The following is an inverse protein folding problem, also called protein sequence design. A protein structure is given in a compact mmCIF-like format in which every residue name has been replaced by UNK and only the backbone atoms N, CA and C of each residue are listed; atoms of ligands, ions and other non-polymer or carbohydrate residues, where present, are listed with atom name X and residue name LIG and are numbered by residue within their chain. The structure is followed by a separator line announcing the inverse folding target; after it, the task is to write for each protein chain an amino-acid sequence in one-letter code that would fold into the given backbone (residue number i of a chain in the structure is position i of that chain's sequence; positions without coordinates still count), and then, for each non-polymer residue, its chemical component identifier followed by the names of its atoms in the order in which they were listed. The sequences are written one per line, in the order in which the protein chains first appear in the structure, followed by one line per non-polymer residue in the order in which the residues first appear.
data_IF_615676283130
#
_entry.id   IF_615676283130
#
_cell.length_a   1.000
_cell.length_b   1.000
_cell.length_c   1.000
_cell.angle_alpha   90.00
_cell.angle_beta   90.00
_cell.angle_gamma   90.00
#
_symmetry.space_group_name_H-M   'P 1'
#
loop_
_entity.id
_entity.type
_entity.pdbx_description
1 polymer ?
#
# COMPACT_ATOMS: atom_id res chain seq x y z
N UNK A 1 19.40 5.08 22.94
CA UNK A 1 17.58 4.99 23.29
C UNK A 1 16.81 5.70 22.33
N UNK A 2 16.40 5.49 21.48
CA UNK A 2 15.24 6.46 20.98
C UNK A 2 14.18 5.64 21.40
N UNK A 3 13.25 5.86 22.65
CA UNK A 3 12.12 5.70 22.36
C UNK A 3 10.86 6.42 23.33
N UNK A 4 11.15 7.96 22.79
CA UNK A 4 10.18 8.85 23.18
C UNK A 4 10.02 9.58 21.20
N UNK A 5 8.84 10.24 21.26
CA UNK A 5 8.18 11.12 19.68
C UNK A 5 9.79 12.13 19.89
N UNK A 6 10.32 12.66 20.68
CA UNK A 6 11.50 13.86 20.21
C UNK A 6 12.07 13.56 19.84
N UNK A 7 13.07 12.17 20.42
CA UNK A 7 14.01 11.49 20.00
C UNK A 7 14.22 11.34 18.81
N UNK A 8 13.16 10.32 18.48
CA UNK A 8 12.30 9.81 16.98
C UNK A 8 12.13 11.19 15.97
N UNK A 9 11.62 11.81 16.28
CA UNK A 9 11.68 13.00 15.08
C UNK A 9 13.10 13.43 15.25
N UNK A 10 13.87 13.79 16.03
CA UNK A 10 15.39 14.22 15.95
C UNK A 10 15.99 13.41 15.01
N UNK A 11 15.53 12.59 15.33
CA UNK A 11 16.61 11.15 14.18
C UNK A 11 16.15 11.55 13.06
N UNK A 12 14.84 11.24 12.77
CA UNK A 12 14.42 11.19 11.57
C UNK A 12 14.23 12.59 11.01
N UNK A 13 14.78 13.51 11.20
CA UNK A 13 15.08 15.16 10.82
C UNK A 13 16.57 14.67 10.40
N UNK A 14 17.79 13.97 11.11
CA UNK A 14 19.14 14.21 11.22
C UNK A 14 19.26 13.26 9.86
N UNK A 15 18.43 12.46 9.36
CA UNK A 15 18.60 11.26 8.67
C UNK A 15 17.83 11.60 7.19
N UNK A 16 17.22 13.10 7.43
CA UNK A 16 16.36 13.86 6.23
C UNK A 16 17.01 14.14 5.12
N UNK A 17 17.15 14.44 3.73
CA UNK A 17 17.60 15.32 3.06
C UNK A 17 17.09 16.17 1.95
N UNK A 18 17.69 16.98 1.23
CA UNK A 18 16.82 17.74 0.58
C UNK A 18 16.25 16.82 -1.11
N UNK A 19 17.56 16.52 -1.23
CA UNK A 19 17.09 15.28 -2.60
C UNK A 19 16.35 14.11 -2.60
N UNK A 20 16.36 13.29 -1.20
CA UNK A 20 14.92 13.07 -1.02
C UNK A 20 13.73 13.97 -0.95
N UNK A 21 13.94 14.33 -0.30
CA UNK A 21 12.27 15.38 -0.09
C UNK A 21 12.12 15.82 -1.50
N UNK A 22 12.76 16.55 -2.14
CA UNK A 22 11.79 16.85 -3.33
C UNK A 22 11.87 15.76 -4.32
N UNK A 23 12.64 14.14 -4.24
CA UNK A 23 11.74 13.25 -5.28
C UNK A 23 10.18 13.11 -4.14
N UNK A 24 9.88 12.54 -2.72
CA UNK A 24 8.68 12.57 -2.52
C UNK A 24 7.74 13.42 -2.86
N UNK A 25 8.11 14.68 -2.82
CA UNK A 25 7.30 16.11 -3.37
C UNK A 25 6.74 15.75 -4.90
N UNK A 26 7.74 15.25 -5.62
CA UNK A 26 7.58 14.77 -6.93
C UNK A 26 6.60 13.46 -6.95
N UNK A 27 6.25 12.63 -6.08
CA UNK A 27 5.86 11.71 -5.68
C UNK A 27 4.32 11.92 -5.30
N UNK A 28 4.47 13.33 -4.68
CA UNK A 28 2.82 13.73 -4.39
C UNK A 28 2.80 13.90 -2.61
N UNK A 29 3.97 13.59 -2.12
CA UNK A 29 4.31 13.97 -0.69
C UNK A 29 3.53 15.42 0.26
N UNK A 30 3.33 15.41 1.15
CA UNK A 30 2.83 17.27 1.54
C UNK A 30 3.82 16.83 2.73
N UNK A 31 4.25 18.96 3.13
CA UNK A 31 4.88 19.18 3.61
C UNK A 31 3.85 19.24 5.34
N UNK A 32 4.52 18.85 6.33
CA UNK A 32 5.69 19.02 6.67
C UNK A 32 6.54 17.06 6.52
N UNK A 33 7.60 17.19 6.18
CA UNK A 33 8.86 16.40 5.65
C UNK A 33 9.93 16.33 5.59
N UNK A 34 10.65 15.49 6.30
CA UNK A 34 12.01 15.60 6.37
C UNK A 34 12.95 14.95 4.57
N UNK A 35 12.53 14.07 4.30
CA UNK A 35 12.88 13.53 3.13
C UNK A 35 13.54 12.21 3.49
N UNK A 36 13.96 11.35 4.36
CA UNK A 36 14.61 9.66 4.98
C UNK A 36 14.34 8.74 3.80
N UNK A 37 15.41 7.95 3.54
CA UNK A 37 15.32 6.85 2.99
C UNK A 37 14.63 5.94 3.42
N UNK A 38 14.16 5.16 2.55
CA UNK A 38 12.97 3.73 3.49
C UNK A 38 14.33 2.43 4.04
N UNK A 39 15.44 2.86 3.44
CA UNK A 39 16.58 2.02 4.24
C UNK A 39 16.95 2.59 5.61
N UNK A 40 16.72 3.68 5.58
CA UNK A 40 16.87 4.10 7.35
C UNK A 40 15.75 4.06 8.04
N UNK A 41 14.34 4.51 7.65
CA UNK A 41 13.33 3.96 8.15
C UNK A 41 13.07 2.11 8.62
N UNK A 42 13.67 1.56 8.01
CA UNK A 42 13.65 0.15 8.31
C UNK A 42 14.53 -0.04 9.57
N UNK A 43 15.90 0.78 9.33
CA UNK A 43 16.85 0.69 10.67
C UNK A 43 16.30 1.59 11.57
N UNK A 44 15.68 1.93 11.77
CA UNK A 44 14.69 2.73 12.94
C UNK A 44 13.59 2.01 13.22
N UNK A 45 12.81 1.21 12.33
CA UNK A 45 11.45 0.23 12.46
C UNK A 45 12.14 -0.85 13.13
N UNK A 46 13.63 -1.33 12.70
CA UNK A 46 14.10 -2.77 13.85
C UNK A 46 14.49 -2.27 15.02
N UNK A 47 15.31 -0.98 15.52
CA UNK A 47 15.46 -0.75 16.63
C UNK A 47 14.18 -0.23 17.80
N UNK A 48 13.24 0.00 17.05
CA UNK A 48 11.85 0.21 17.89
C UNK A 48 11.09 -1.20 18.10
N UNK A 49 11.23 -2.02 17.17
CA UNK A 49 10.30 -2.49 17.17
C UNK A 49 8.54 -2.44 16.78
N UNK A 50 7.65 -3.12 17.41
CA UNK A 50 6.41 -3.14 17.35
C UNK A 50 6.15 -2.30 18.73
N UNK A 51 5.70 -0.57 18.57
CA UNK A 51 5.64 0.45 19.43
C UNK A 51 4.20 1.16 18.97
N UNK A 52 2.30 1.03 19.19
CA UNK A 52 1.86 1.38 18.82
C UNK A 52 1.56 2.70 19.76
N UNK A 53 1.60 2.75 20.88
CA UNK A 53 1.63 4.58 20.98
C UNK A 53 2.46 5.29 20.24
N UNK A 54 4.05 5.27 20.44
CA UNK A 54 4.87 5.55 19.29
C UNK A 54 4.27 5.80 18.43
N UNK A 55 4.00 4.84 17.29
CA UNK A 55 3.56 5.21 16.03
C UNK A 55 2.05 6.26 16.31
N UNK A 56 1.19 6.03 17.10
CA UNK A 56 -0.11 6.86 17.33
C UNK A 56 0.63 8.44 17.36
N UNK A 57 1.46 8.82 18.32
CA UNK A 57 1.93 9.68 18.30
C UNK A 57 2.50 10.44 17.59
N UNK A 58 3.25 9.34 16.20
CA UNK A 58 4.20 9.77 15.16
C UNK A 58 3.28 10.36 14.16
N UNK A 59 1.99 9.58 13.80
CA UNK A 59 0.61 9.20 12.96
C UNK A 59 0.43 11.32 13.26
N UNK A 60 0.46 11.29 14.40
CA UNK A 60 -0.28 12.68 14.80
C UNK A 60 0.35 14.07 14.19
N UNK A 61 1.93 13.86 14.16
CA UNK A 61 3.09 15.06 13.47
C UNK A 61 2.44 15.59 12.06
N UNK A 62 1.59 14.71 11.34
CA UNK A 62 0.94 15.12 10.19
C UNK A 62 3.19 15.04 9.15
N UNK A 63 4.21 15.22 9.51
CA UNK A 63 4.67 14.54 8.56
C UNK A 63 4.81 13.25 8.26
N UNK A 64 5.41 13.52 7.36
CA UNK A 64 5.07 12.39 5.49
C UNK A 64 5.98 10.93 6.06
N UNK A 65 7.70 11.66 7.11
CA UNK A 65 8.34 10.27 7.04
C UNK A 65 7.70 9.77 8.65
N UNK A 66 7.33 10.67 9.19
CA UNK A 66 7.26 9.98 10.93
C UNK A 66 5.70 9.65 10.86
N UNK A 67 5.01 9.64 9.63
CA UNK A 67 4.16 8.55 9.34
C UNK A 67 3.98 7.42 8.82
N UNK A 68 4.90 7.54 7.94
CA UNK A 68 5.78 6.56 7.16
C UNK A 68 5.73 5.20 8.08
N UNK A 69 7.51 5.60 9.57
CA UNK A 69 7.90 4.99 10.27
C UNK A 69 6.67 4.78 11.28
N UNK A 70 5.23 5.62 11.79
CA UNK A 70 4.36 4.91 12.36
C UNK A 70 3.50 4.03 11.73
N UNK A 71 3.07 3.61 10.24
CA UNK A 71 2.42 2.57 9.93
C UNK A 71 3.39 1.68 9.71
N UNK A 72 5.25 1.17 9.97
CA UNK A 72 6.20 0.36 10.11
C UNK A 72 5.94 -0.18 11.51
N UNK A 73 5.65 0.57 12.56
CA UNK A 73 5.87 -0.18 13.66
C UNK A 73 4.62 0.06 14.22
N UNK A 74 3.09 0.41 13.67
CA UNK A 74 2.22 0.01 14.79
C UNK A 74 1.76 -1.59 15.05
N UNK A 75 0.94 -1.29 15.99
CA UNK A 75 0.86 -2.88 16.35
C UNK A 75 -0.85 -2.75 15.55
N UNK A 76 -1.11 -3.64 14.86
CA UNK A 76 -2.23 -3.94 14.01
C UNK A 76 -3.57 -4.38 15.07
N UNK A 77 -3.29 -4.69 15.82
CA UNK A 77 -4.28 -5.36 16.93
C UNK A 77 -4.70 -4.41 17.40
N UNK A 78 -4.43 -3.39 17.90
CA UNK A 78 -4.88 -2.10 19.00
C UNK A 78 -5.41 -1.28 17.87
N UNK A 79 -5.57 -1.10 16.66
CA UNK A 79 -5.96 -0.32 15.45
C UNK A 79 -7.71 -0.53 15.52
N UNK A 80 -8.01 0.62 16.15
CA UNK A 80 -9.58 0.89 15.59
C UNK A 80 -9.76 0.71 14.57
N UNK A 81 -11.43 0.58 13.99
CA UNK A 81 -11.89 0.47 13.05
C UNK A 81 -12.36 2.58 12.38
N UNK A 82 -12.29 3.34 13.62
CA UNK A 82 -12.90 4.71 13.43
C UNK A 82 -11.37 5.04 13.18
N UNK A 83 -10.43 5.03 14.12
CA UNK A 83 -9.13 5.28 13.68
C UNK A 83 -8.06 5.02 12.22
N UNK A 84 -8.53 4.05 11.92
CA UNK A 84 -8.57 3.99 10.56
C UNK A 84 -9.19 4.64 9.16
N UNK A 85 -10.36 5.11 9.69
CA UNK A 85 -11.80 5.91 8.56
C UNK A 85 -10.90 7.60 9.19
N UNK A 86 -10.61 7.23 10.42
CA UNK A 86 -10.20 9.10 10.39
C UNK A 86 -8.80 9.50 9.80
N UNK A 87 -7.93 8.39 9.46
CA UNK A 87 -6.71 8.39 9.28
C UNK A 87 -6.70 8.49 7.66
N UNK A 88 -7.80 7.69 7.09
CA UNK A 88 -8.30 7.71 5.54
C UNK A 88 -8.65 8.98 5.10
N UNK A 89 -9.12 9.97 5.89
CA UNK A 89 -10.01 11.28 5.65
C UNK A 89 -9.11 12.66 5.34
N UNK A 90 -7.76 12.37 6.06
CA UNK A 90 -6.37 13.29 6.02
C UNK A 90 -5.51 12.72 5.17
N UNK A 91 -5.82 11.47 4.37
CA UNK A 91 -4.47 11.23 3.30
C UNK A 91 -5.16 11.39 1.76
N UNK A 92 -4.27 12.32 0.91
CA UNK A 92 -3.97 12.12 -0.19
C UNK A 92 -3.10 11.76 -0.75
N UNK A 93 -1.63 11.26 0.00
CA UNK A 93 -0.52 10.75 -0.42
C UNK A 93 -0.79 9.16 -0.09
N UNK A 94 -0.50 8.75 -2.44
CA UNK A 94 -1.10 7.22 -2.59
C UNK A 94 0.09 6.45 -1.65
N UNK A 95 1.42 6.74 -1.58
CA UNK A 95 2.09 5.77 -0.59
C UNK A 95 1.91 5.63 0.94
N UNK A 96 1.13 6.78 1.88
CA UNK A 96 1.00 6.48 2.78
C UNK A 96 -0.96 5.68 2.53
N UNK A 97 -1.68 6.33 1.73
CA UNK A 97 -3.02 5.12 1.52
C UNK A 97 -2.25 3.77 1.49
N UNK A 98 -1.47 3.39 0.67
CA UNK A 98 -0.94 1.92 0.12
C UNK A 98 -0.67 1.34 1.29
N UNK A 99 0.39 2.13 2.25
CA UNK A 99 1.10 1.70 3.19
C UNK A 99 0.18 1.36 4.88
N UNK A 100 -0.99 2.39 4.50
CA UNK A 100 -2.37 1.94 6.00
C UNK A 100 -3.32 0.47 5.44
N UNK A 101 -3.44 0.94 3.98
CA UNK A 101 -4.15 -0.08 3.74
C UNK A 101 -3.59 -1.94 4.09
N UNK A 102 -1.92 -1.54 3.77
CA UNK A 102 -1.05 -3.32 4.26
C UNK A 102 -1.06 -3.43 5.47
N UNK A 103 -1.13 -1.98 6.46
CA UNK A 103 -1.44 -2.70 8.31
C UNK A 103 -2.61 -2.94 7.94
N UNK A 104 -4.28 -2.35 7.70
CA UNK A 104 -5.05 -3.28 7.48
C UNK A 104 -5.75 -4.22 7.12
N UNK A 105 -5.01 -4.94 5.86
CA UNK A 105 -4.79 -5.92 5.22
C UNK A 105 -4.81 -7.35 6.90
N UNK A 106 -3.74 -6.56 8.02
CA UNK A 106 -3.54 -7.28 9.21
C UNK A 106 -4.54 -7.60 9.96
N UNK A 107 -5.73 -6.46 9.99
CA UNK A 107 -6.39 -6.37 11.08
C UNK A 107 -8.01 -7.49 11.23
N UNK A 108 -8.53 -7.61 11.73
CA UNK A 108 -10.37 -8.10 11.36
C UNK A 108 -11.09 -7.03 10.73
N UNK A 109 -10.53 -5.60 10.67
CA UNK A 109 -11.51 -4.98 9.22
C UNK A 109 -11.49 -4.94 8.22
N UNK A 110 -10.65 -6.16 7.70
CA UNK A 110 -9.83 -6.18 5.91
C UNK A 110 -10.94 -6.39 5.38
N UNK A 111 -12.17 -7.22 5.79
CA UNK A 111 -13.59 -7.26 5.01
C UNK A 111 -14.09 -6.03 4.81
N UNK A 112 -14.34 -5.67 5.79
CA UNK A 112 -15.35 -4.23 6.15
C UNK A 112 -14.73 -3.39 5.44
N UNK A 113 -13.40 -2.84 5.54
CA UNK A 113 -12.70 -2.20 4.73
C UNK A 113 -12.73 -1.78 3.20
N UNK A 114 -12.65 -3.51 2.81
CA UNK A 114 -12.76 -3.72 1.36
C UNK A 114 -13.72 -3.36 0.83
N UNK A 115 -15.10 -3.92 1.34
CA UNK A 115 -16.88 -3.80 1.21
C UNK A 115 -17.05 -1.88 1.20
N UNK A 116 -16.48 -1.12 2.05
CA UNK A 116 -16.44 0.11 1.94
C UNK A 116 -15.40 1.37 1.00
N UNK A 117 -14.67 0.78 0.96
CA UNK A 117 -13.39 1.15 0.27
C UNK A 117 -13.41 0.72 -1.24
N UNK A 118 -14.05 -0.21 -1.71
CA UNK A 118 -13.98 -0.75 -3.00
C UNK A 118 -15.12 0.11 -4.08
N UNK A 119 -16.08 0.30 -3.37
CA UNK A 119 -17.26 1.22 -3.41
C UNK A 119 -17.32 2.24 -3.65
N UNK A 120 -15.99 3.12 -2.82
CA UNK A 120 -16.32 4.74 -2.77
C UNK A 120 -16.01 5.12 -3.97
N UNK A 121 -16.48 6.46 -3.99
CA UNK A 121 -16.16 7.40 -5.49
C UNK A 121 -14.47 8.50 -5.48
N UNK A 122 -14.10 7.97 -4.07
CA UNK A 122 -12.79 9.02 -3.91
C UNK A 122 -11.95 7.93 -4.35
N UNK A 123 -10.66 8.44 -5.11
CA UNK A 123 -9.44 8.01 -5.73
C UNK A 123 -8.60 7.16 -4.50
N UNK A 124 -8.39 8.31 -3.62
CA UNK A 124 -7.81 7.37 -2.37
C UNK A 124 -8.55 5.92 -1.72
N UNK A 125 -10.07 6.25 -1.40
CA UNK A 125 -10.12 4.70 -1.30
C UNK A 125 -10.36 3.73 -2.24
N UNK A 126 -10.25 3.75 -3.38
CA UNK A 126 -10.40 2.89 -4.71
C UNK A 126 -8.85 2.15 -4.29
N UNK A 127 -8.08 3.33 -4.16
CA UNK A 127 -6.40 3.32 -3.71
C UNK A 127 -5.85 2.49 -2.88
N UNK A 128 -6.93 2.75 -1.80
CA UNK A 128 -6.40 1.70 -0.69
C UNK A 128 -7.27 0.44 -0.62
N UNK A 129 -8.50 0.51 -1.14
CA UNK A 129 -8.49 -1.05 -1.89
C UNK A 129 -8.42 -2.06 -2.18
N UNK A 130 -7.62 -1.28 -3.07
CA UNK A 130 -7.14 -2.31 -3.78
C UNK A 130 -5.38 -2.58 -3.44
N UNK A 131 -4.81 -1.01 -2.66
CA UNK A 131 -3.79 -1.85 -2.36
C UNK A 131 -4.05 -2.83 -0.98
N UNK A 132 -5.12 -2.79 -0.50
CA UNK A 132 -5.75 -4.01 0.77
C UNK A 132 -5.19 -4.97 0.05
N UNK A 133 -5.76 -5.51 -0.60
CA UNK A 133 -5.65 -6.87 -1.67
C UNK A 133 -4.79 -7.12 -2.17
N UNK A 134 -3.77 -6.24 -2.19
CA UNK A 134 -2.65 -6.94 -3.00
C UNK A 134 -1.32 -6.96 -1.83
N UNK A 135 -1.80 -6.53 -0.63
CA UNK A 135 -1.11 -6.80 0.76
C UNK A 135 -1.48 -8.01 1.20
N UNK A 136 -3.01 -7.90 1.07
CA UNK A 136 -3.01 -9.21 2.08
C UNK A 136 -2.75 -10.23 1.22
N UNK A 137 -2.96 -10.66 0.22
CA UNK A 137 -2.66 -11.44 -1.02
C UNK A 137 -0.87 -12.15 -0.53
N UNK A 138 0.02 -10.66 -0.38
CA UNK A 138 1.17 -11.40 -0.19
C UNK A 138 1.61 -11.34 1.06
N UNK A 139 0.13 -11.06 2.41
CA UNK A 139 1.21 -11.44 3.68
C UNK A 139 0.33 -13.01 3.84
N UNK A 140 -0.97 -13.10 3.34
CA UNK A 140 -1.51 -14.43 4.00
C UNK A 140 -2.76 -14.26 2.75
N UNK A 141 -2.39 -15.55 1.97
CA UNK A 141 -2.85 -15.57 0.90
C UNK A 141 -4.09 -16.67 0.67
N UNK A 142 -3.71 -17.82 1.99
CA UNK A 142 -4.78 -18.56 2.25
C UNK A 142 -6.08 -18.07 2.95
N UNK A 143 -5.71 -16.63 3.69
CA UNK A 143 -7.17 -16.18 4.47
C UNK A 143 -7.47 -14.93 3.63
N UNK A 144 -7.26 -14.85 2.10
CA UNK A 144 -7.88 -13.50 1.49
C UNK A 144 -9.37 -14.97 1.15
N UNK A 145 -10.65 -13.80 1.11
CA UNK A 145 -11.67 -14.69 1.19
C UNK A 145 -11.99 -14.99 -0.65
N UNK A 146 -12.39 -15.91 -1.51
CA UNK A 146 -12.47 -15.91 -2.66
C UNK A 146 -13.56 -15.31 -3.37
N UNK A 147 -14.53 -14.29 -2.09
CA UNK A 147 -15.82 -13.55 -3.06
C UNK A 147 -14.89 -12.67 -2.88
N UNK A 148 -14.01 -11.66 -2.14
CA UNK A 148 -13.19 -10.61 -2.08
C UNK A 148 -12.27 -10.48 -3.89
N UNK A 149 -11.85 -11.53 -3.99
CA UNK A 149 -10.80 -11.85 -5.02
C UNK A 149 -11.41 -11.88 -6.66
N UNK A 150 -12.65 -12.45 -6.36
CA UNK A 150 -13.46 -12.88 -7.34
C UNK A 150 -14.29 -11.45 -7.50
N UNK A 151 -14.50 -10.27 -6.89
CA UNK A 151 -15.67 -9.21 -6.77
C UNK A 151 -14.07 -8.25 -7.41
N UNK A 152 -13.14 -8.27 -6.35
CA UNK A 152 -11.88 -7.65 -7.18
C UNK A 152 -11.74 -7.98 -8.70
N UNK A 153 -11.54 -8.99 -9.12
CA UNK A 153 -11.23 -9.38 -10.49
C UNK A 153 -12.04 -8.47 -11.65
N UNK A 154 -13.77 -9.22 -10.70
CA UNK A 154 -15.08 -8.31 -11.57
C UNK A 154 -14.62 -7.19 -12.32
N UNK A 155 -14.67 -6.20 -11.03
CA UNK A 155 -14.67 -4.38 -10.77
C UNK A 155 -13.32 -3.89 -11.92
N UNK A 156 -12.14 -4.76 -11.91
CA UNK A 156 -10.96 -4.65 -12.90
C UNK A 156 -11.30 -4.93 -14.16
N UNK A 157 -12.02 -5.96 -14.36
CA UNK A 157 -11.94 -6.20 -16.04
C UNK A 157 -13.17 -5.28 -16.14
N UNK A 158 -13.97 -4.89 -15.82
CA UNK A 158 -15.29 -3.75 -15.86
C UNK A 158 -14.62 -2.15 -16.14
N UNK A 159 -13.76 -2.10 -15.28
CA UNK A 159 -14.15 -0.53 -15.07
C UNK A 159 -12.19 0.07 -14.83
N UNK A 160 -11.39 -0.78 -14.73
CA UNK A 160 -10.18 -0.27 -14.68
C UNK A 160 -9.79 1.11 -15.73
N UNK A 161 -10.38 1.38 -16.68
CA UNK A 161 -9.42 2.14 -18.01
C UNK A 161 -10.28 3.44 -17.26
N UNK A 162 -11.43 3.39 -16.79
CA UNK A 162 -12.71 4.47 -16.40
C UNK A 162 -12.27 5.21 -14.70
N UNK A 163 -11.16 4.07 -14.35
CA UNK A 163 -10.81 4.87 -13.11
C UNK A 163 -10.16 5.94 -13.12
N UNK A 164 -9.85 6.34 -11.37
CA UNK A 164 -9.68 7.38 -11.10
C UNK A 164 -7.50 7.12 -11.87
N UNK A 165 -6.55 7.94 -11.79
CA UNK A 165 -5.81 8.23 -12.42
C UNK A 165 -4.69 7.23 -11.57
N UNK A 166 -4.45 7.00 -10.09
CA UNK A 166 -3.65 6.26 -9.17
C UNK A 166 -4.58 4.99 -8.63
N UNK A 167 -6.01 5.21 -8.81
CA UNK A 167 -6.78 3.63 -8.48
C UNK A 167 -6.33 3.23 -9.61
N UNK A 168 -6.26 3.15 -11.19
CA UNK A 168 -5.80 2.02 -11.80
C UNK A 168 -4.64 1.18 -11.53
N UNK A 169 -3.70 2.38 -11.19
CA UNK A 169 -2.40 1.21 -10.52
C UNK A 169 -2.31 0.55 -9.52
N UNK A 170 -3.36 0.64 -8.44
CA UNK A 170 -3.55 0.12 -7.54
C UNK A 170 -4.62 -1.04 -7.83
N UNK A 171 -5.59 -1.08 -8.73
CA UNK A 171 -6.22 -2.17 -9.40
C UNK A 171 -4.91 -2.81 -10.28
N UNK A 172 -4.30 -2.27 -11.04
CA UNK A 172 -3.34 -3.11 -12.32
C UNK A 172 -2.24 -4.21 -10.93
N UNK A 173 -1.98 -3.45 -9.89
CA UNK A 173 -1.21 -3.92 -8.71
C UNK A 173 -1.89 -5.43 -7.90
N UNK A 174 -2.89 -4.94 -7.58
CA UNK A 174 -3.98 -5.94 -7.18
C UNK A 174 -3.98 -7.47 -8.09
N UNK A 175 -4.54 -6.80 -9.81
CA UNK A 175 -4.31 -7.84 -10.51
C UNK A 175 -3.24 -8.93 -10.68
N UNK A 176 -2.24 -8.23 -10.50
CA UNK A 176 -1.09 -8.44 -10.60
C UNK A 176 -0.71 -9.90 -9.70
N UNK A 177 -1.03 -9.28 -8.26
CA UNK A 177 -0.83 -9.47 -7.01
C UNK A 177 -1.92 -11.07 -6.71
N UNK A 178 -2.97 -10.92 -7.52
CA UNK A 178 -3.95 -12.41 -7.17
C UNK A 178 -3.24 -13.14 -8.31
N UNK A 179 -2.55 -12.93 -9.40
CA UNK A 179 -2.41 -13.97 -10.31
C UNK A 179 -0.91 -14.24 -9.77
N UNK A 180 -0.25 -13.63 -8.83
CA UNK A 180 1.06 -14.19 -8.06
C UNK A 180 0.86 -15.04 -7.31
N UNK A 181 0.04 -14.95 -6.23
CA UNK A 181 0.24 -15.18 -4.77
C UNK A 181 -1.41 -15.98 -4.30
N UNK A 182 -2.18 -16.56 -5.36
CA UNK A 182 -3.49 -16.89 -5.52
C UNK A 182 -2.96 -17.92 -6.28
N UNK A 183 -3.03 -19.37 -6.44
CA UNK A 183 -2.84 -20.37 -7.30
C UNK A 183 -3.81 -20.63 -7.63
N UNK A 184 -4.99 -21.09 -7.07
CA UNK A 184 -6.49 -20.74 -7.70
C UNK A 184 -6.99 -20.16 -8.57
N UNK A 185 -6.50 -18.77 -8.16
CA UNK A 185 -7.44 -17.34 -9.15
C UNK A 185 -6.27 -17.31 -10.18
N UNK A 186 -4.88 -17.71 -10.45
CA UNK A 186 -4.19 -17.13 -11.36
C UNK A 186 -4.26 -17.38 -12.86
N UNK A 187 -5.51 -18.14 -13.33
CA UNK A 187 -5.65 -18.56 -14.23
C UNK A 187 -6.70 -17.34 -14.81
N UNK A 188 -7.61 -17.04 -13.87
CA UNK A 188 -8.97 -15.85 -13.78
C UNK A 188 -8.20 -14.30 -13.94
N UNK A 189 -6.99 -14.40 -13.20
CA UNK A 189 -6.40 -13.18 -12.82
C UNK A 189 -5.06 -12.73 -14.46
N UNK A 190 -4.82 -13.79 -14.99
CA UNK A 190 -4.27 -13.73 -16.59
C UNK A 190 -5.22 -13.39 -17.75
N UNK A 191 -6.32 -14.16 -17.36
CA UNK A 191 -7.61 -13.36 -18.48
C UNK A 191 -7.71 -12.66 -18.15
N UNK A 192 -8.02 -11.83 -17.28
CA UNK A 192 -8.64 -10.44 -16.55
C UNK A 192 -7.19 -9.56 -17.43
N UNK A 193 -6.41 -9.83 -17.13
CA UNK A 193 -5.14 -8.96 -17.42
C UNK A 193 -5.07 -8.80 -19.07
N UNK A 194 -5.22 -9.96 -19.70
CA UNK A 194 -5.48 -9.67 -20.91
C UNK A 194 -6.83 -9.27 -21.99
N UNK A 195 -7.59 -9.05 -21.72
CA UNK A 195 -8.68 -8.12 -21.18
C UNK A 195 -8.49 -7.15 -21.25
N UNK A 196 -7.65 -6.73 -20.21
CA UNK A 196 -7.55 -5.57 -19.91
C UNK A 196 -6.72 -4.81 -20.57
N UNK A 197 -5.75 -5.17 -21.01
CA UNK A 197 -4.23 -4.87 -21.87
C UNK A 197 -3.32 -3.94 -21.07
N UNK A 198 -3.56 -2.78 -21.98
CA UNK A 198 -2.08 -1.80 -21.32
C UNK A 198 -3.00 -0.65 -20.66
N UNK A 199 -2.86 -0.66 -19.02
CA UNK A 199 -2.81 0.10 -18.22
C UNK A 199 -1.76 1.31 -18.13
N UNK A 200 -2.50 2.74 -18.52
CA UNK A 200 -1.84 3.88 -18.76
C UNK A 200 -2.07 4.80 -17.37
N UNK A 201 -0.74 5.30 -16.55
CA UNK A 201 -1.19 6.18 -15.45
C UNK A 201 0.03 6.96 -15.31
N UNK A 202 -0.59 8.28 -15.64
CA UNK A 202 0.29 9.38 -15.45
C UNK A 202 1.03 9.34 -13.57
N UNK A 203 2.29 9.08 -13.90
CA UNK A 203 3.36 8.75 -12.72
C UNK A 203 3.71 10.36 -12.37
N UNK A 204 3.19 11.39 -13.11
CA UNK A 204 4.15 12.91 -12.79
C UNK A 204 5.30 13.12 -13.09
N UNK A 205 6.22 13.78 -12.49
CA UNK A 205 7.43 13.92 -13.08
C UNK A 205 8.77 12.90 -12.49
N UNK A 206 8.18 11.76 -12.89
CA UNK A 206 8.85 10.55 -12.26
C UNK A 206 9.05 9.74 -12.93
N UNK A 207 9.99 8.71 -13.29
CA UNK A 207 10.95 7.77 -14.01
C UNK A 207 9.56 6.42 -13.99
N UNK A 208 8.67 6.47 -13.16
CA UNK A 208 7.99 5.16 -12.64
C UNK A 208 7.16 4.62 -13.73
N UNK A 209 6.75 3.32 -13.96
CA UNK A 209 5.99 2.81 -15.33
C UNK A 209 4.88 1.82 -14.84
N UNK A 210 4.11 2.05 -15.40
CA UNK A 210 2.44 0.86 -14.60
C UNK A 210 2.76 -0.61 -15.43
N UNK A 211 3.41 -1.58 -14.66
CA UNK A 211 3.61 -2.81 -15.14
C UNK A 211 3.00 -3.87 -16.48
N UNK A 212 2.89 -4.04 -17.21
CA UNK A 212 2.70 -5.47 -18.01
C UNK A 212 1.83 -6.50 -17.27
N UNK A 213 0.74 -6.10 -16.70
CA UNK A 213 0.26 -7.25 -15.73
C UNK A 213 0.70 -8.70 -16.47
N UNK A 214 0.46 -8.79 -17.80
CA UNK A 214 0.90 -10.73 -18.08
C UNK A 214 2.14 -10.80 -17.41
N UNK A 215 2.82 -10.36 -18.18
CA UNK A 215 4.45 -10.35 -18.37
C UNK A 215 5.13 -10.38 -16.61
N UNK A 216 4.66 -9.05 -15.98
CA UNK A 216 4.72 -9.28 -14.20
C UNK A 216 4.56 -10.49 -13.61
N UNK A 217 3.04 -11.12 -14.07
CA UNK A 217 2.65 -12.37 -13.26
C UNK A 217 3.65 -13.42 -13.36
N UNK A 218 3.98 -13.70 -14.87
CA UNK A 218 4.78 -14.61 -15.18
C UNK A 218 6.36 -14.89 -14.31
N UNK A 219 6.63 -13.45 -14.72
CA UNK A 219 8.35 -13.25 -13.87
C UNK A 219 8.23 -13.63 -12.54
N UNK A 220 7.43 -12.75 -11.79
CA UNK A 220 7.24 -12.92 -10.91
C UNK A 220 7.01 -14.58 -10.13
N UNK A 221 5.98 -15.11 -10.42
CA UNK A 221 5.55 -16.64 -10.19
C UNK A 221 7.09 -17.65 -10.63
N UNK A 222 7.68 -17.27 -11.74
CA UNK A 222 8.69 -17.83 -11.90
C UNK A 222 10.10 -17.55 -10.40
N UNK A 223 9.80 -16.30 -10.16
CA UNK A 223 10.99 -16.02 -8.94
C UNK A 223 10.65 -16.41 -7.70
N UNK A 224 9.17 -16.43 -7.46
CA UNK A 224 9.00 -17.10 -6.02
C UNK A 224 8.64 -18.68 -6.02
N UNK A 225 8.38 -19.25 -7.06
CA UNK A 225 8.60 -21.01 -7.51
C UNK A 225 10.16 -21.32 -6.93
N UNK A 226 11.25 -20.65 -7.41
CA UNK A 226 11.91 -20.74 -7.41
C UNK A 226 12.72 -20.73 -6.24
N UNK A 227 11.91 -20.17 -4.82
CA UNK A 227 12.31 -19.71 -3.25
C UNK A 227 11.32 -21.14 -2.66
N UNK A 228 10.54 -21.26 -3.11
CA UNK A 228 9.42 -22.44 -2.44
C UNK A 228 8.73 -21.41 -1.99
N UNK A 229 8.03 -20.49 -2.59
CA UNK A 229 6.86 -19.37 -2.19
C UNK A 229 5.70 -19.53 -2.80
N UNK A 230 5.32 -20.03 -3.79
CA UNK A 230 4.23 -20.17 -4.72
C UNK A 230 4.80 -21.25 -5.64
#
# INVERSE_FOLDING_TARGET
MIVNLKDTLSELRRLGSDGTRQIYLRHGASEPLFGVKFGDLAGLKKRIGVDHELASLLWKTGNSDAQTLALMVIDPNQLKSKEIDDWMRGLDYDLLVGMLAGVVAKTRFAITKWTKWSRAKSESSLVAAYSLVAHWLKQSPDDVPDTVIEEALKRIADGIHDSPNRARHAMNNALIAIGVFSERHRGSAIRVAEQVGKVTVDHGQTGCKTPDAVKYIAKSVAHYRKRGRC
#
